data_IF_248824695553
#
_entry.id   IF_248824695553
#
_cell.length_a   1.000
_cell.length_b   1.000
_cell.length_c   1.000
_cell.angle_alpha   90.00
_cell.angle_beta   90.00
_cell.angle_gamma   90.00
#
_symmetry.space_group_name_H-M   'P 1'
#
loop_
_entity.id
_entity.type
_entity.pdbx_description
1 polymer ?
#
# COMPACT_ATOMS: atom_id res chain seq x y z
N UNK A 1 -8.03 39.95 20.79
CA UNK A 1 -7.00 38.83 20.58
C UNK A 1 -7.40 37.94 20.21
N UNK A 2 -7.29 37.57 18.69
CA UNK A 2 -7.77 36.14 17.77
C UNK A 2 -6.77 35.21 18.03
N UNK A 3 -6.89 33.85 18.74
CA UNK A 3 -5.66 33.00 18.26
C UNK A 3 -6.08 32.57 16.96
N UNK A 4 -5.03 32.53 15.81
CA UNK A 4 -4.75 31.58 14.76
C UNK A 4 -4.26 30.69 15.25
N UNK A 5 -5.31 29.24 15.05
CA UNK A 5 -4.49 27.61 15.48
C UNK A 5 -4.02 27.59 13.72
N UNK A 6 -3.07 28.26 13.63
CA UNK A 6 -1.98 27.33 12.67
C UNK A 6 -1.84 25.74 12.59
N UNK A 7 -2.94 25.10 12.24
CA UNK A 7 -2.88 23.56 12.02
C UNK A 7 -1.82 23.64 10.36
N UNK A 8 -0.73 23.78 11.44
CA UNK A 8 0.29 23.68 10.16
C UNK A 8 0.58 21.59 9.68
N UNK A 9 -0.46 20.80 9.02
CA UNK A 9 -0.40 19.80 8.29
C UNK A 9 0.92 19.96 7.74
N UNK A 10 2.17 19.24 8.03
CA UNK A 10 3.05 18.77 7.29
C UNK A 10 3.29 17.56 6.47
N UNK A 11 2.40 18.01 5.60
CA UNK A 11 2.75 16.83 5.23
C UNK A 11 3.77 16.90 4.21
N UNK A 12 4.86 16.00 4.93
CA UNK A 12 6.45 15.46 4.44
C UNK A 12 6.01 15.11 2.88
N UNK A 13 5.99 15.52 1.77
CA UNK A 13 6.16 15.30 0.08
C UNK A 13 7.27 14.13 0.47
N UNK A 14 6.66 13.21 0.69
CA UNK A 14 7.17 11.63 0.10
C UNK A 14 7.40 11.91 -1.37
N UNK A 15 8.88 12.08 -1.63
CA UNK A 15 9.23 12.55 -3.24
C UNK A 15 8.91 11.34 -3.77
N UNK A 16 7.60 10.99 -4.47
CA UNK A 16 7.47 9.79 -5.22
C UNK A 16 8.25 10.06 -6.41
N UNK A 17 8.96 8.93 -7.06
CA UNK A 17 9.74 8.88 -8.21
C UNK A 17 9.12 8.89 -9.28
N UNK A 18 9.32 9.53 -10.43
CA UNK A 18 9.04 9.54 -12.07
C UNK A 18 8.11 7.99 -12.07
N UNK A 19 9.07 7.26 -12.03
CA UNK A 19 7.94 5.97 -11.68
C UNK A 19 7.39 5.13 -10.91
N UNK A 20 6.55 6.37 -10.41
CA UNK A 20 5.90 6.26 -9.48
C UNK A 20 4.14 5.38 -10.17
N UNK A 21 3.98 3.94 -9.84
CA UNK A 21 3.17 3.18 -9.90
C UNK A 21 1.52 4.27 -9.49
N UNK A 22 0.44 4.55 -9.99
CA UNK A 22 -0.63 5.10 -9.81
C UNK A 22 -1.80 4.12 -9.88
N UNK A 23 -2.78 3.56 -9.10
CA UNK A 23 -3.84 2.60 -9.30
C UNK A 23 -5.24 3.13 -8.11
N UNK A 24 -5.88 3.24 -9.13
CA UNK A 24 -7.65 2.99 -8.28
C UNK A 24 -8.06 1.48 -8.57
N UNK A 25 -8.68 0.90 -7.16
CA UNK A 25 -9.18 -0.02 -7.10
C UNK A 25 -10.81 0.05 -6.14
N UNK A 26 -11.47 -0.16 -6.86
CA UNK A 26 -13.16 -0.61 -6.47
C UNK A 26 -13.79 -1.67 -5.81
N UNK A 27 -13.79 -1.72 -4.54
CA UNK A 27 -14.99 -2.91 -4.18
C UNK A 27 -16.39 -2.29 -4.52
N UNK A 28 -16.76 -3.62 -5.16
CA UNK A 28 -17.96 -3.17 -5.57
C UNK A 28 -18.99 -4.00 -4.19
N UNK A 29 -20.22 -3.90 -3.67
CA UNK A 29 -21.25 -4.69 -3.05
C UNK A 29 -21.36 -5.57 -3.90
N UNK A 30 -21.51 -7.05 -3.21
CA UNK A 30 -21.07 -7.90 -3.38
C UNK A 30 -20.75 -8.96 -4.48
N UNK A 31 -19.01 -8.19 -4.54
CA UNK A 31 -18.05 -8.76 -5.19
C UNK A 31 -17.19 -9.06 -4.85
N UNK A 32 -15.96 -9.71 -4.97
CA UNK A 32 -14.84 -10.46 -4.60
C UNK A 32 -14.58 -9.26 -3.15
N UNK A 33 -13.98 -9.97 -2.18
CA UNK A 33 -13.71 -9.45 -0.81
C UNK A 33 -11.93 -8.79 -1.07
N UNK A 34 -11.07 -9.18 -2.15
CA UNK A 34 -10.33 -8.90 -2.22
C UNK A 34 -9.34 -8.66 -3.32
N UNK A 35 -8.60 -7.95 -3.46
CA UNK A 35 -7.85 -6.94 -4.60
C UNK A 35 -6.10 -7.59 -4.62
N UNK A 36 -5.67 -7.54 -5.39
CA UNK A 36 -3.69 -7.52 -5.33
C UNK A 36 -3.48 -6.90 -6.55
N UNK A 37 -2.31 -6.13 -6.05
CA UNK A 37 -1.40 -5.91 -7.15
C UNK A 37 -0.15 -6.31 -7.22
N UNK A 38 0.16 -7.32 -7.89
CA UNK A 38 1.73 -7.82 -7.86
C UNK A 38 3.02 -6.94 -8.49
N UNK A 39 3.73 -7.24 -8.16
CA UNK A 39 5.40 -6.49 -9.28
C UNK A 39 6.18 -7.64 -8.56
N UNK A 40 7.17 -7.65 -9.93
CA UNK A 40 8.31 -7.93 -9.04
C UNK A 40 9.74 -7.55 -8.57
N UNK A 41 10.44 -7.58 -7.37
CA UNK A 41 11.08 -6.93 -6.77
C UNK A 41 12.79 -7.65 -6.76
N UNK A 42 13.98 -7.19 -6.20
CA UNK A 42 15.25 -8.15 -5.97
C UNK A 42 15.76 -7.35 -5.26
N UNK A 43 16.43 -8.19 -4.18
CA UNK A 43 16.56 -8.06 -3.09
C UNK A 43 17.94 -6.79 -2.60
N UNK A 44 17.48 -6.41 -1.65
CA UNK A 44 17.67 -5.00 -0.90
C UNK A 44 16.69 -3.81 -1.87
N UNK A 45 16.24 -3.95 -3.01
CA UNK A 45 15.06 -2.91 -3.31
C UNK A 45 14.39 -2.25 -2.39
N UNK A 46 13.99 -1.20 -2.40
CA UNK A 46 13.42 -0.25 -1.63
C UNK A 46 11.66 -0.21 -1.77
N UNK A 47 10.48 -0.92 -1.45
CA UNK A 47 9.22 -0.77 -1.38
C UNK A 47 9.05 0.79 -0.78
N UNK A 48 8.64 1.50 -1.76
CA UNK A 48 8.09 2.84 -1.53
C UNK A 48 6.56 2.47 -1.79
N UNK A 49 5.09 2.78 -0.79
CA UNK A 49 4.12 3.23 -0.79
C UNK A 49 2.99 4.11 -0.08
N UNK A 50 2.37 4.48 -0.49
CA UNK A 50 1.03 5.24 0.17
C UNK A 50 -0.67 4.67 -0.56
N UNK A 51 -1.36 3.95 0.14
CA UNK A 51 -3.06 4.42 0.19
C UNK A 51 -3.47 4.93 1.31
N UNK A 52 -4.94 5.52 0.30
CA UNK A 52 -5.94 5.82 1.37
C UNK A 52 -6.96 5.03 0.72
N UNK A 53 -8.20 4.94 1.38
CA UNK A 53 -9.65 4.09 1.43
C UNK A 53 -10.33 4.90 2.04
N UNK A 54 -11.77 4.80 1.63
CA UNK A 54 -13.00 5.37 2.06
C UNK A 54 -13.38 4.67 3.17
N UNK A 55 -13.28 3.20 3.18
CA UNK A 55 -13.62 2.44 4.45
C UNK A 55 -12.74 1.89 5.35
N UNK A 56 -12.91 1.47 6.45
CA UNK A 56 -11.64 0.50 6.69
C UNK A 56 -11.70 -1.13 5.82
N UNK A 57 -10.42 -0.94 5.82
CA UNK A 57 -9.99 -2.09 4.97
C UNK A 57 -8.92 -2.73 5.82
N UNK A 58 -8.55 -4.31 5.32
CA UNK A 58 -7.59 -4.98 5.77
C UNK A 58 -6.34 -5.22 4.73
N UNK A 59 -4.99 -4.91 5.49
CA UNK A 59 -4.30 -4.61 4.39
C UNK A 59 -2.85 -5.69 4.89
N UNK A 60 -2.39 -5.94 3.48
CA UNK A 60 -0.97 -6.38 3.60
C UNK A 60 -0.20 -6.78 2.42
N UNK A 61 1.02 -7.21 2.74
CA UNK A 61 2.17 -7.05 1.68
C UNK A 61 2.71 -8.25 2.13
N UNK A 62 2.85 -9.52 0.80
CA UNK A 62 2.95 -10.51 0.66
C UNK A 62 4.11 -10.94 -0.28
N UNK A 63 4.39 -12.19 -0.45
CA UNK A 63 4.80 -13.39 -1.13
C UNK A 63 5.14 -14.32 -0.98
N UNK A 64 4.88 -15.52 -2.09
CA UNK A 64 4.51 -16.63 -2.22
C UNK A 64 5.68 -17.38 -2.15
N UNK A 65 6.46 -18.45 -1.63
CA UNK A 65 7.25 -19.23 -1.70
C UNK A 65 6.99 -20.60 -1.76
N UNK A 66 6.53 -21.41 -2.13
CA UNK A 66 6.13 -22.69 -2.64
C UNK A 66 4.43 -22.53 -2.33
N UNK A 67 4.06 -23.29 -1.40
CA UNK A 67 2.42 -23.27 -0.88
C UNK A 67 2.70 -22.31 0.19
N UNK A 68 3.46 -21.69 1.02
CA UNK A 68 3.95 -20.60 1.74
C UNK A 68 3.67 -19.43 1.73
N UNK A 69 3.17 -18.55 2.45
CA UNK A 69 2.64 -16.81 2.46
C UNK A 69 3.72 -16.49 3.50
N UNK A 70 4.16 -15.62 3.17
CA UNK A 70 5.12 -14.72 3.89
C UNK A 70 4.68 -12.77 3.62
N UNK A 71 4.93 -12.27 5.04
CA UNK A 71 4.16 -10.87 5.29
C UNK A 71 5.39 -9.98 5.16
N UNK A 72 5.70 -9.04 4.47
CA UNK A 72 6.61 -8.02 5.17
C UNK A 72 5.02 -6.76 6.17
N UNK A 73 4.44 -7.09 5.59
CA UNK A 73 3.22 -6.37 6.70
C UNK A 73 1.59 -6.96 6.37
N UNK A 74 1.11 -6.48 7.48
CA UNK A 74 -0.08 -7.13 7.76
C UNK A 74 -1.03 -6.52 9.11
N UNK A 75 -1.69 -5.65 8.81
CA UNK A 75 -2.58 -4.72 9.09
C UNK A 75 -3.95 -4.85 8.63
N UNK A 76 -4.88 -4.94 9.71
CA UNK A 76 -5.99 -5.03 10.04
C UNK A 76 -7.44 -3.66 10.41
N UNK A 77 -8.15 -3.41 10.08
CA UNK A 77 -9.17 -2.15 10.15
C UNK A 77 -7.86 -0.91 10.06
N UNK A 78 -7.93 -0.39 8.62
CA UNK A 78 -7.28 0.40 8.18
C UNK A 78 -7.81 1.10 6.90
N UNK A 79 -7.36 2.74 7.32
CA UNK A 79 -7.78 3.91 5.89
C UNK A 79 -6.56 3.86 5.17
N UNK A 80 -5.83 4.18 5.83
CA UNK A 80 -4.33 4.73 5.23
C UNK A 80 -3.51 4.50 5.71
N UNK A 81 -2.40 4.42 4.69
CA UNK A 81 -1.05 3.72 5.41
C UNK A 81 0.41 4.41 4.57
N UNK A 82 1.02 4.56 4.81
CA UNK A 82 2.62 5.15 4.21
C UNK A 82 3.54 4.70 4.76
N UNK A 83 4.34 3.55 4.25
CA UNK A 83 5.78 3.51 4.57
C UNK A 83 6.37 2.62 3.09
N UNK A 84 7.74 2.24 3.83
CA UNK A 84 8.36 1.41 2.69
C UNK A 84 8.97 0.22 3.78
N UNK A 85 9.55 -0.76 2.32
CA UNK A 85 10.16 -2.23 2.80
C UNK A 85 11.26 -2.14 2.04
N UNK A 86 12.44 -3.04 2.71
CA UNK A 86 13.31 -3.82 1.94
C UNK A 86 12.93 -4.72 1.73
N UNK A 87 13.34 -5.14 0.29
CA UNK A 87 12.99 -6.52 0.00
C UNK A 87 14.12 -7.36 0.26
N UNK A 88 13.50 -8.38 1.27
CA UNK A 88 14.14 -9.59 1.81
C UNK A 88 14.84 -10.47 0.67
N UNK A 89 14.35 -10.96 -0.21
CA UNK A 89 14.66 -11.75 -1.25
C UNK A 89 14.25 -11.60 -2.73
N UNK A 90 14.60 -12.33 -4.02
CA UNK A 90 14.08 -11.71 -4.75
C UNK A 90 12.77 -12.33 -5.34
N UNK A 91 11.73 -11.96 -5.16
CA UNK A 91 10.56 -13.10 -5.49
C UNK A 91 9.48 -11.75 -6.21
N UNK A 92 8.59 -12.51 -6.77
CA UNK A 92 7.41 -11.92 -7.07
C UNK A 92 6.32 -10.90 -5.74
N UNK A 93 6.16 -9.67 -5.38
CA UNK A 93 5.43 -9.29 -3.85
C UNK A 93 3.96 -9.07 -4.79
N UNK A 94 3.09 -9.10 -3.61
CA UNK A 94 1.51 -8.40 -3.88
C UNK A 94 1.38 -7.71 -2.66
N UNK A 95 0.84 -6.13 -3.38
CA UNK A 95 -0.17 -5.60 -2.20
C UNK A 95 -1.37 -6.01 -2.34
N UNK A 96 -2.24 -6.37 -0.89
CA UNK A 96 -3.13 -6.82 -1.15
C UNK A 96 -3.80 -5.95 -0.18
N UNK A 97 -5.08 -5.84 -0.58
CA UNK A 97 -6.57 -4.69 0.28
C UNK A 97 -7.86 -5.87 0.08
N UNK A 98 -8.36 -6.17 1.28
CA UNK A 98 -9.14 -6.77 1.52
C UNK A 98 -10.52 -5.79 2.33
N UNK A 99 -11.64 -5.84 1.83
CA UNK A 99 -12.68 -5.36 1.93
C UNK A 99 -13.08 -5.45 3.63
N UNK A 100 -13.95 -5.07 4.50
CA UNK A 100 -14.23 -5.48 5.50
C UNK A 100 -15.81 -5.62 5.89
N UNK A 101 -16.83 -5.28 5.14
CA UNK A 101 -17.97 -5.08 4.82
C UNK A 101 -18.80 -5.01 3.51
N UNK A 102 -19.69 -4.69 3.51
CA UNK A 102 -20.63 -4.73 2.07
C UNK A 102 -20.87 -3.11 1.43
N UNK A 103 -20.47 -2.29 2.19
CA UNK A 103 -20.27 -0.84 1.33
C UNK A 103 -19.20 -0.94 0.30
N UNK A 104 -19.58 0.16 -0.55
CA UNK A 104 -19.14 0.37 -1.86
C UNK A 104 -17.57 0.49 -1.28
N UNK A 105 -16.34 0.65 -1.76
CA UNK A 105 -15.32 1.50 -1.19
C UNK A 105 -14.31 1.27 -2.13
N UNK A 106 -13.32 2.72 -2.30
CA UNK A 106 -12.63 2.62 -2.68
C UNK A 106 -11.14 3.27 -2.66
N UNK A 107 -10.35 2.35 -3.41
CA UNK A 107 -8.38 2.45 -2.90
C UNK A 107 -7.73 3.18 -3.91
N UNK A 108 -7.13 4.75 -3.51
CA UNK A 108 -6.09 5.10 -4.36
C UNK A 108 -5.04 4.74 -3.82
N UNK A 109 -4.10 3.80 -4.76
CA UNK A 109 -2.38 3.17 -4.43
C UNK A 109 -1.71 3.89 -5.12
N UNK A 110 -0.84 4.70 -4.43
CA UNK A 110 0.52 4.89 -5.64
C UNK A 110 1.70 3.98 -4.38
N UNK A 111 2.62 3.42 -5.55
CA UNK A 111 3.68 2.37 -4.96
C UNK A 111 4.94 2.81 -6.42
N UNK A 112 5.81 3.10 -5.76
CA UNK A 112 7.50 2.50 -6.29
C UNK A 112 7.95 2.00 -5.88
N UNK A 113 9.37 1.23 -7.03
CA UNK A 113 10.42 0.14 -6.83
C UNK A 113 11.50 1.53 -6.73
N UNK A 114 12.87 1.39 -5.30
CA UNK A 114 13.70 2.22 -5.98
C UNK A 114 14.69 1.28 -5.67
N UNK A 115 15.28 1.22 -6.78
CA UNK A 115 16.27 -0.14 -7.05
C UNK A 115 17.52 -0.13 -5.93
N UNK A 116 18.29 -1.28 -5.68
CA UNK A 116 19.35 -1.11 -4.77
C UNK A 116 20.42 -0.42 -5.87
N UNK A 117 21.41 0.45 -5.27
CA UNK A 117 22.28 0.98 -6.11
C UNK A 117 23.31 0.31 -5.25
N UNK A 118 24.41 -0.70 -5.26
CA UNK A 118 25.42 -1.52 -5.04
C UNK A 118 26.79 -0.58 -5.30
#
# INVERSE_FOLDING_TARGET
MKLVYIYLFLFSAASFSKDTIKKTFNFKENRSDIIEECFKAHTNDVLHFEFNSLEDIDFNIHWHKNDDIYFLEKISSIKTNLNNFTIPEDDSYCIMFKKRGEANNEILLQYYIEPYKA
#
